data_IF_752000219808
#
_entry.id   IF_752000219808
#
_cell.length_a   1.000
_cell.length_b   1.000
_cell.length_c   1.000
_cell.angle_alpha   90.00
_cell.angle_beta   90.00
_cell.angle_gamma   90.00
#
_symmetry.space_group_name_H-M   'P 1'
#
loop_
_entity.id
_entity.type
_entity.pdbx_description
1 polymer ?
#
# COMPACT_ATOMS: atom_id res chain seq x y z
N UNK A 1 6.99 1.77 2.57
CA UNK A 1 8.20 0.30 2.70
C UNK A 1 7.06 -0.85 3.69
N UNK A 2 6.05 -0.13 4.65
CA UNK A 2 5.05 -0.79 5.26
C UNK A 2 3.98 -1.53 5.00
N UNK A 3 3.40 -1.72 3.83
CA UNK A 3 2.45 -1.83 3.06
C UNK A 3 2.18 -2.91 2.10
N UNK A 4 3.34 -2.62 0.94
CA UNK A 4 3.81 -3.83 -0.16
C UNK A 4 2.93 -3.01 -1.45
N UNK A 5 2.34 -1.82 -1.11
CA UNK A 5 1.50 -1.41 -2.37
C UNK A 5 2.31 -1.04 -3.50
N UNK A 6 1.47 -1.21 -4.70
CA UNK A 6 2.39 -0.89 -6.07
C UNK A 6 2.05 0.69 -6.40
N UNK A 7 2.68 1.48 -6.44
CA UNK A 7 2.84 2.90 -6.50
C UNK A 7 1.67 3.40 -7.26
N UNK A 8 1.11 2.78 -8.48
CA UNK A 8 0.16 3.17 -8.78
C UNK A 8 -1.15 3.10 -8.22
N UNK A 9 -1.63 1.80 -7.56
CA UNK A 9 -2.36 1.13 -6.85
C UNK A 9 -2.65 2.46 -5.60
N UNK A 10 -0.88 2.41 -4.67
CA UNK A 10 -1.02 3.77 -3.73
C UNK A 10 -1.60 4.68 -3.99
N UNK A 11 -1.51 5.21 -5.37
CA UNK A 11 -1.99 6.79 -5.96
C UNK A 11 -3.36 7.17 -6.62
N UNK A 12 -3.78 6.18 -6.68
CA UNK A 12 -5.15 6.02 -7.27
C UNK A 12 -5.89 5.20 -6.34
N UNK A 13 -5.48 5.19 -4.54
CA UNK A 13 -6.29 4.82 -3.57
C UNK A 13 -7.60 5.36 -3.21
N UNK A 14 -8.85 5.23 -2.99
CA UNK A 14 -10.12 5.89 -2.75
C UNK A 14 -10.16 5.67 -0.87
N UNK A 15 -11.07 6.78 -0.76
CA UNK A 15 -11.17 6.91 0.85
C UNK A 15 -12.20 6.07 1.17
N UNK A 16 -13.33 5.11 0.31
CA UNK A 16 -14.34 4.12 0.45
C UNK A 16 -13.72 2.99 1.00
N UNK A 17 -11.99 2.87 0.36
CA UNK A 17 -11.02 1.91 0.00
C UNK A 17 -10.22 1.47 1.54
N UNK A 18 -10.38 2.49 2.69
CA UNK A 18 -9.44 2.87 3.72
C UNK A 18 -10.45 2.43 4.88
N UNK A 19 -10.23 1.82 6.23
CA UNK A 19 -11.33 1.40 7.14
C UNK A 19 -10.11 1.66 8.36
N UNK A 20 -10.55 3.04 8.68
CA UNK A 20 -9.21 3.40 9.96
C UNK A 20 -9.67 3.03 11.00
N UNK A 21 -11.03 2.29 11.19
CA UNK A 21 -11.41 1.83 12.83
C UNK A 21 -10.71 0.22 12.64
N UNK A 22 -10.93 -0.52 11.64
CA UNK A 22 -10.13 -1.65 11.64
C UNK A 22 -8.64 -1.87 11.27
N UNK A 23 -8.34 -0.71 10.86
CA UNK A 23 -6.89 -0.20 10.16
C UNK A 23 -6.65 -1.25 9.24
N UNK A 24 -7.37 -1.40 7.91
CA UNK A 24 -6.81 -2.06 6.64
C UNK A 24 -7.31 -1.04 5.51
N UNK A 25 -6.38 -1.50 4.63
CA UNK A 25 -6.99 -0.60 3.27
C UNK A 25 -7.39 -2.42 2.43
N UNK A 26 -8.81 -1.90 1.36
CA UNK A 26 -9.03 -3.01 0.48
C UNK A 26 -9.16 -2.25 -0.97
N UNK A 27 -8.21 -2.33 -1.96
CA UNK A 27 -7.70 -2.31 -3.27
C UNK A 27 -7.23 -3.34 -3.95
N UNK A 28 -6.55 -2.61 -5.23
CA UNK A 28 -5.72 -3.78 -5.94
C UNK A 28 -6.72 -3.55 -7.20
N UNK A 29 -5.58 -3.44 -8.56
CA UNK A 29 -5.91 -3.23 -9.41
C UNK A 29 -5.55 -4.23 -10.88
N UNK A 30 -4.33 -4.37 -10.64
CA UNK A 30 -3.32 -5.28 -12.28
C UNK A 30 -3.73 -6.23 -11.83
N UNK A 31 -3.71 -7.13 -10.87
CA UNK A 31 -3.91 -8.50 -11.31
C UNK A 31 -5.14 -9.58 -11.07
N UNK A 32 -6.00 -10.62 -10.89
CA UNK A 32 -6.90 -11.45 -10.24
C UNK A 32 -6.81 -11.42 -8.89
N UNK A 33 -5.40 -11.75 -8.66
CA UNK A 33 -5.18 -12.28 -6.80
C UNK A 33 -4.90 -10.99 -6.35
N UNK A 34 -4.34 -9.89 -7.41
CA UNK A 34 -4.41 -8.25 -6.43
C UNK A 34 -5.40 -7.89 -6.25
N UNK A 35 -7.02 -8.09 -6.97
CA UNK A 35 -7.80 -6.94 -6.81
C UNK A 35 -8.20 -7.06 -5.60
N UNK A 36 -9.26 -6.24 -4.70
CA UNK A 36 -9.69 -6.35 -3.54
C UNK A 36 -9.19 -7.00 -2.42
N UNK A 37 -7.90 -7.10 -2.60
CA UNK A 37 -7.34 -7.63 -1.44
C UNK A 37 -7.23 -6.87 -0.26
N UNK A 38 -7.15 -7.45 1.22
CA UNK A 38 -6.84 -6.14 1.79
C UNK A 38 -5.22 -6.48 2.72
N UNK A 39 -5.19 -5.85 3.38
CA UNK A 39 -3.41 -4.92 3.46
C UNK A 39 -3.88 -4.14 4.98
N UNK A 40 -3.40 -5.18 6.24
CA UNK A 40 -3.66 -4.18 7.27
C UNK A 40 -2.89 -3.16 7.58
N UNK A 41 -3.28 -1.59 8.40
CA UNK A 41 -2.01 -0.52 7.96
C UNK A 41 -1.25 -0.72 9.66
N UNK A 42 0.05 -0.74 8.76
CA UNK A 42 1.10 -0.84 9.68
C UNK A 42 1.44 -0.11 11.18
N UNK A 43 0.95 -0.12 12.31
CA UNK A 43 0.98 0.61 13.12
C UNK A 43 2.49 2.19 12.89
N UNK A 44 3.44 1.93 12.40
CA UNK A 44 4.17 2.76 11.79
C UNK A 44 3.47 4.01 11.03
N UNK A 45 3.17 3.57 10.07
CA UNK A 45 2.17 4.44 9.26
C UNK A 45 0.58 5.48 9.65
N UNK A 46 0.41 4.24 10.64
CA UNK A 46 -1.31 4.78 10.90
C UNK A 46 -1.30 6.21 11.17
N UNK A 47 -0.10 7.25 11.82
CA UNK A 47 -1.15 8.46 11.79
C UNK A 47 -1.10 9.17 10.52
N UNK A 48 0.06 8.75 9.39
CA UNK A 48 0.53 9.64 8.27
C UNK A 48 -1.00 9.44 7.15
N UNK A 49 -1.45 7.75 7.49
CA UNK A 49 -3.02 7.54 6.90
C UNK A 49 -3.79 8.49 7.82
N UNK A 50 -4.11 8.51 8.47
CA UNK A 50 -4.98 9.30 9.25
C UNK A 50 -5.22 10.04 9.14
N UNK A 51 -3.44 11.19 9.34
CA UNK A 51 -3.75 12.72 8.69
C UNK A 51 -4.08 13.01 7.05
N UNK A 52 -3.75 12.14 6.40
CA UNK A 52 -3.81 12.20 4.72
C UNK A 52 -6.03 12.31 4.83
N UNK A 53 -6.15 11.15 5.44
CA UNK A 53 -7.30 10.81 5.26
C UNK A 53 -8.14 12.10 5.79
N UNK A 54 -7.97 12.94 6.88
CA UNK A 54 -8.31 14.15 7.71
C UNK A 54 -8.09 15.10 6.85
N UNK A 55 -7.48 15.02 6.06
CA UNK A 55 -6.86 15.84 5.08
C UNK A 55 -7.93 15.79 3.47
N UNK A 56 -7.94 14.70 3.28
CA UNK A 56 -8.85 14.42 1.85
C UNK A 56 -10.36 14.75 2.25
N UNK A 57 -10.94 14.34 3.10
CA UNK A 57 -11.96 15.22 3.67
C UNK A 57 -12.20 16.43 3.82
N UNK A 58 -11.65 16.52 4.29
CA UNK A 58 -11.19 18.35 4.27
C UNK A 58 -11.61 19.15 3.21
N UNK A 59 -11.12 18.39 1.68
CA UNK A 59 -11.41 19.25 0.55
C UNK A 59 -12.01 18.56 -0.05
N UNK A 60 -13.12 17.85 0.40
CA UNK A 60 -13.80 16.66 -0.81
C UNK A 60 -13.32 15.83 -1.67
N UNK A 61 -11.68 15.50 -1.36
CA UNK A 61 -11.08 14.72 -1.92
C UNK A 61 -11.53 13.36 -2.17
N UNK A 62 -11.90 12.58 -3.20
CA UNK A 62 -12.10 10.84 -2.96
C UNK A 62 -11.02 9.94 -3.11
N UNK A 63 -9.75 10.41 -3.09
CA UNK A 63 -8.60 9.63 -3.23
C UNK A 63 -7.87 10.32 -1.67
N UNK A 64 -7.03 9.64 -1.44
CA UNK A 64 -6.21 9.52 0.17
C UNK A 64 -5.08 9.85 -0.18
N UNK A 65 -4.46 9.88 -1.35
CA UNK A 65 -3.36 10.42 -1.71
C UNK A 65 -3.74 11.62 -2.80
N UNK A 66 -3.70 13.03 -3.06
CA UNK A 66 -4.39 13.34 -3.63
C UNK A 66 -3.64 14.92 -4.42
N UNK A 67 -3.59 15.52 -5.42
CA UNK A 67 -3.26 16.78 -5.57
C UNK A 67 -3.79 18.10 -5.73
N UNK A 68 -4.54 18.16 -4.34
CA UNK A 68 -4.69 19.40 -3.87
C UNK A 68 -6.23 20.11 -5.44
N UNK A 69 -6.28 19.34 -6.20
CA UNK A 69 -7.05 19.45 -7.15
C UNK A 69 -6.47 20.29 -8.23
N UNK A 70 -5.31 20.26 -8.15
CA UNK A 70 -4.14 20.35 -9.50
C UNK A 70 -4.17 19.54 -10.72
N UNK A 71 -5.32 18.49 -11.11
CA UNK A 71 -4.69 18.05 -12.00
C UNK A 71 -5.60 18.68 -13.72
N UNK A 72 -4.84 18.49 -14.19
CA UNK A 72 -5.50 18.94 -15.47
C UNK A 72 -6.98 18.17 -16.22
N UNK A 73 -6.80 17.02 -15.75
CA UNK A 73 -7.88 16.47 -16.32
C UNK A 73 -9.41 16.25 -15.06
N UNK A 74 -8.96 17.31 -14.39
CA UNK A 74 -10.38 17.28 -13.11
C UNK A 74 -10.12 16.22 -12.23
N UNK A 75 -9.33 14.91 -12.24
CA UNK A 75 -8.91 14.10 -11.04
C UNK A 75 -8.03 14.58 -10.00
N UNK A 76 -8.74 14.05 -8.52
CA UNK A 76 -7.96 14.73 -7.50
C UNK A 76 -6.88 13.44 -7.43
N UNK A 77 -7.01 12.26 -7.99
CA UNK A 77 -5.74 11.53 -7.78
C UNK A 77 -4.68 11.66 -8.40
N UNK A 78 -3.47 11.49 -7.99
CA UNK A 78 -1.94 11.66 -8.08
C UNK A 78 -1.58 10.66 -9.44
N UNK A 79 -0.63 11.01 -10.19
CA UNK A 79 -0.30 10.33 -11.46
C UNK A 79 0.75 9.56 -11.08
N UNK A 80 1.10 8.83 -11.72
CA UNK A 80 2.34 8.26 -11.63
C UNK A 80 3.49 8.91 -11.46
N UNK A 81 3.58 9.61 -12.93
CA UNK A 81 4.68 10.73 -12.89
C UNK A 81 5.26 11.37 -11.72
N UNK A 82 4.35 11.86 -11.58
CA UNK A 82 4.12 12.69 -10.15
C UNK A 82 4.40 12.18 -8.79
N UNK A 83 3.87 10.80 -8.66
CA UNK A 83 4.92 9.85 -7.49
C UNK A 83 5.91 9.93 -8.23
N UNK A 84 5.69 9.83 -9.03
CA UNK A 84 8.11 9.10 -8.96
C UNK A 84 8.49 10.32 -8.86
N UNK A 85 8.12 11.68 -9.68
CA UNK A 85 8.66 12.50 -9.02
C UNK A 85 8.97 13.39 -7.74
N UNK A 86 8.00 12.93 -6.91
CA UNK A 86 8.44 13.11 -5.35
C UNK A 86 8.82 11.95 -4.90
N UNK A 87 9.06 11.48 -5.41
CA UNK A 87 9.99 9.75 -4.77
C UNK A 87 11.70 10.28 -5.26
N UNK A 88 11.70 10.55 -6.33
CA UNK A 88 13.13 11.14 -6.94
C UNK A 88 13.48 12.27 -5.71
N UNK A 89 12.90 13.23 -5.35
CA UNK A 89 13.27 14.19 -4.34
C UNK A 89 13.07 14.00 -3.05
N UNK A 90 12.47 12.87 -2.80
CA UNK A 90 12.74 11.95 -1.66
C UNK A 90 14.04 11.37 -1.10
N UNK A 91 14.37 10.65 -2.27
CA UNK A 91 15.73 9.68 -2.58
C UNK A 91 16.76 10.66 -2.49
N UNK A 92 16.87 12.21 -3.16
CA UNK A 92 17.73 13.24 -2.82
C UNK A 92 17.79 13.79 -1.93
N UNK A 93 16.95 14.30 -1.18
CA UNK A 93 17.27 15.55 -0.04
C UNK A 93 17.47 14.35 1.28
N UNK A 94 17.05 12.55 0.89
CA UNK A 94 18.13 12.00 2.00
C UNK A 94 19.45 11.08 2.27
N UNK A 95 19.62 11.92 0.96
CA UNK A 95 21.01 11.34 0.40
C UNK A 95 21.14 9.84 -0.09
N UNK A 96 19.91 9.23 -0.49
CA UNK A 96 19.89 7.53 -0.79
C UNK A 96 20.51 7.32 -2.08
N UNK A 97 20.84 5.79 -2.42
CA UNK A 97 21.25 5.53 -3.79
C UNK A 97 20.64 6.17 -5.13
N UNK A 98 20.88 6.87 -5.70
CA UNK A 98 19.84 7.94 -6.92
C UNK A 98 19.69 6.50 -7.87
N UNK A 99 19.61 5.53 -7.93
CA UNK A 99 19.28 4.26 -8.78
C UNK A 99 18.01 3.33 -7.84
N UNK A 100 17.62 4.24 -6.83
CA UNK A 100 16.42 3.89 -6.21
C UNK A 100 14.96 4.08 -7.09
N UNK A 101 14.35 3.37 -7.36
CA UNK A 101 12.92 3.48 -8.17
C UNK A 101 11.82 3.63 -7.10
N UNK A 102 10.38 3.86 -7.73
CA UNK A 102 9.14 4.14 -7.11
C UNK A 102 8.75 2.67 -6.80
N UNK A 103 9.14 1.33 -7.14
CA UNK A 103 8.56 0.34 -7.21
C UNK A 103 9.37 -0.09 -5.74
N UNK A 104 10.60 -0.04 -5.30
CA UNK A 104 11.74 -0.55 -4.45
C UNK A 104 11.04 -0.50 -2.92
N UNK A 105 10.17 0.71 -2.91
CA UNK A 105 9.70 0.29 -1.27
C UNK A 105 8.88 -0.73 -1.33
N UNK A 106 7.72 -1.40 -2.58
CA UNK A 106 7.11 -2.73 -2.15
C UNK A 106 8.54 -4.10 -2.04
N UNK A 107 9.39 -3.75 -2.84
CA UNK A 107 10.62 -4.50 -2.87
C UNK A 107 11.04 -4.88 -1.29
N UNK A 108 11.39 -3.46 -0.52
CA UNK A 108 11.74 -3.78 0.54
C UNK A 108 10.35 -4.06 1.66
N UNK A 109 9.57 -4.09 1.55
CA UNK A 109 8.25 -4.73 1.78
C UNK A 109 8.64 -5.97 1.88
N UNK A 110 8.79 -6.77 1.09
CA UNK A 110 8.84 -7.98 0.49
C UNK A 110 10.23 -8.65 1.92
N UNK A 111 11.31 -7.90 1.38
CA UNK A 111 12.34 -8.40 2.16
C UNK A 111 12.19 -8.34 3.62
N UNK A 112 11.53 -7.01 3.87
CA UNK A 112 11.32 -7.30 5.57
C UNK A 112 10.45 -7.97 6.52
N UNK A 113 9.27 -8.23 5.73
CA UNK A 113 8.33 -9.23 6.05
C UNK A 113 8.95 -10.51 5.77
N UNK A 114 9.94 -11.21 4.94
CA UNK A 114 10.28 -12.41 4.95
C UNK A 114 11.68 -12.65 6.05
N UNK A 115 12.48 -11.35 6.37
CA UNK A 115 13.50 -11.20 7.58
C UNK A 115 12.98 -11.51 8.88
N UNK A 116 11.66 -10.57 8.92
CA UNK A 116 10.58 -10.74 10.18
C UNK A 116 10.06 -12.11 10.38
N UNK A 117 9.92 -12.93 9.43
CA UNK A 117 9.34 -14.42 9.56
C UNK A 117 7.82 -14.15 9.44
N UNK A 118 7.19 -13.08 8.77
CA UNK A 118 5.70 -13.24 8.09
C UNK A 118 5.98 -14.34 7.19
N UNK A 119 4.62 -14.74 7.37
CA UNK A 119 3.97 -16.45 6.47
C UNK A 119 3.96 -15.68 5.23
N UNK A 120 4.51 -16.72 4.86
CA UNK A 120 4.94 -16.62 2.70
C UNK A 120 3.66 -16.44 2.60
N UNK A 121 2.54 -17.45 2.76
CA UNK A 121 1.56 -16.77 1.96
C UNK A 121 0.40 -15.37 2.31
N UNK A 122 0.51 -15.02 3.48
CA UNK A 122 -0.08 -13.89 3.57
C UNK A 122 0.57 -12.42 3.10
N UNK A 123 2.12 -12.98 3.15
CA UNK A 123 3.04 -11.94 2.85
C UNK A 123 2.44 -11.85 0.92
N UNK A 124 2.15 -13.00 -0.14
CA UNK A 124 1.99 -13.16 -0.98
C UNK A 124 0.41 -12.36 -1.09
N UNK A 125 -0.48 -13.12 -0.57
CA UNK A 125 -1.49 -12.12 -0.41
C UNK A 125 -1.80 -10.69 -0.34
N UNK A 126 -0.97 -10.01 0.49
CA UNK A 126 -0.67 -8.66 0.93
C UNK A 126 -0.06 -8.00 -0.21
N UNK A 127 0.64 -8.56 -0.90
CA UNK A 127 1.17 -8.08 -2.15
C UNK A 127 0.70 -8.31 -3.46
N UNK A 128 -0.27 -8.98 -3.34
CA UNK A 128 -1.27 -9.57 -4.42
C UNK A 128 -0.27 -10.42 -5.88
N UNK A 129 0.39 -10.93 -5.04
CA UNK A 129 1.42 -12.28 -5.88
C UNK A 129 -0.19 -13.17 -6.18
N UNK A 130 0.16 -14.22 -7.01
CA UNK A 130 -1.13 -15.42 -7.65
C UNK A 130 -0.26 -16.52 -6.29
N UNK A 131 -0.71 -17.34 -5.77
CA UNK A 131 -0.58 -18.21 -4.44
C UNK A 131 -1.09 -19.62 -5.35
N UNK A 132 -0.12 -20.17 -6.06
CA UNK A 132 -0.09 -21.35 -6.87
C UNK A 132 -0.58 -22.71 -6.14
N UNK A 133 -0.30 -23.07 -4.93
CA UNK A 133 -0.43 -23.52 -4.11
C UNK A 133 -1.97 -23.75 -3.67
N UNK A 134 -2.90 -25.59 -4.17
CA UNK A 134 -4.32 -25.73 -4.39
C UNK A 134 -4.58 -25.36 -2.83
N UNK A 135 -4.05 -26.03 -1.58
CA UNK A 135 -4.60 -26.11 -0.35
C UNK A 135 -4.67 -24.76 0.01
N UNK A 136 -3.65 -23.78 -0.30
CA UNK A 136 -3.32 -22.10 0.18
C UNK A 136 -3.94 -21.22 -0.39
N UNK A 137 -4.63 -21.84 -1.74
CA UNK A 137 -5.34 -20.53 -2.46
C UNK A 137 -6.81 -21.15 -2.41
N UNK A 138 -7.13 -22.14 -1.80
CA UNK A 138 -8.61 -22.60 -1.53
C UNK A 138 -9.11 -23.12 -0.61
N UNK A 139 -8.22 -23.40 0.34
CA UNK A 139 -8.74 -24.02 1.80
C UNK A 139 -8.15 -23.29 3.08
N UNK A 140 -7.40 -22.31 2.51
CA UNK A 140 -6.74 -21.29 3.50
C UNK A 140 -7.11 -19.86 3.92
N UNK A 141 -7.53 -19.98 4.62
CA UNK A 141 -8.35 -18.37 4.29
C UNK A 141 -7.99 -17.56 5.94
N UNK A 142 -6.69 -16.58 5.85
CA UNK A 142 -6.65 -15.23 6.24
C UNK A 142 -7.20 -14.57 6.28
N UNK A 143 -7.89 -14.51 7.87
CA UNK A 143 -8.60 -13.38 8.03
C UNK A 143 -7.99 -12.13 8.59
N UNK A 144 -8.53 -10.96 8.87
CA UNK A 144 -7.88 -9.28 8.97
C UNK A 144 -6.87 -9.83 9.76
N UNK A 145 -6.96 -10.65 11.21
CA UNK A 145 -6.61 -10.68 12.28
C UNK A 145 -5.09 -11.29 12.26
N UNK A 146 -5.24 -12.61 11.86
CA UNK A 146 -3.65 -13.04 10.87
C UNK A 146 -2.80 -12.10 10.19
N UNK A 147 -3.61 -11.52 8.91
CA UNK A 147 -2.60 -10.08 8.20
C UNK A 147 -2.13 -9.43 8.82
N UNK A 148 -2.47 -8.77 10.13
CA UNK A 148 -2.04 -8.08 11.24
C UNK A 148 -1.27 -8.57 11.85
N UNK A 149 -1.31 -9.79 12.37
CA UNK A 149 -0.46 -9.95 13.16
C UNK A 149 0.87 -10.33 12.76
N UNK A 150 0.50 -11.02 11.27
CA UNK A 150 2.13 -10.96 10.04
C UNK A 150 2.64 -9.65 9.86
N UNK A 151 2.01 -8.68 9.46
CA UNK A 151 2.47 -7.41 9.06
C UNK A 151 3.22 -6.72 10.44
N UNK A 152 2.80 -6.67 11.88
CA UNK A 152 2.86 -6.00 12.75
C UNK A 152 4.79 -6.87 13.02
N UNK A 153 5.11 -8.15 13.23
CA UNK A 153 6.13 -8.81 12.66
C UNK A 153 7.16 -7.69 12.25
N UNK A 154 6.95 -6.90 11.18
CA UNK A 154 8.00 -5.78 10.95
C UNK A 154 8.55 -4.92 12.02
N UNK A 155 9.56 -4.64 12.17
CA UNK A 155 9.80 -3.90 13.36
C UNK A 155 10.50 -2.38 13.10
#
# INVERSE_FOLDING_TARGET
CYMGWRPQELATLRLDEVNLEKRYMQAGMKTEAGKQRIVPIHPRILKFVERNYKFAISINSEYLFNDKGQTHSGSWSVTYDKYANRFEKVISQLNLNPNHRPHDPRTTFVTMGKKSGMDEYALKEMVGHTIQDITESTYTVRDLEWLREDIEKIK
#
